data_IF_522995360560
#
_entry.id   IF_522995360560
#
_cell.length_a   1.000
_cell.length_b   1.000
_cell.length_c   1.000
_cell.angle_alpha   90.00
_cell.angle_beta   90.00
_cell.angle_gamma   90.00
#
_symmetry.space_group_name_H-M   'P 1'
#
loop_
_entity.id
_entity.type
_entity.pdbx_description
1 polymer ?
#
# COMPACT_ATOMS: atom_id res chain seq x y z
N UNK A 1 16.86 -2.18 -13.57
CA UNK A 1 15.67 -2.90 -12.56
C UNK A 1 15.82 -1.77 -11.15
N UNK A 2 14.96 -1.73 -10.51
CA UNK A 2 14.88 -0.75 -8.87
C UNK A 2 14.83 -1.86 -7.65
N UNK A 3 14.95 -1.17 -6.60
CA UNK A 3 15.20 -2.25 -5.14
C UNK A 3 13.76 -1.48 -4.72
N UNK A 4 13.40 -0.30 -5.15
CA UNK A 4 12.05 0.55 -4.69
C UNK A 4 11.35 1.23 -5.53
N UNK A 5 9.80 0.71 -5.84
CA UNK A 5 9.17 1.79 -6.90
C UNK A 5 8.18 2.23 -5.56
N UNK A 6 8.09 3.53 -5.78
CA UNK A 6 6.74 4.25 -5.26
C UNK A 6 5.93 5.00 -6.22
N UNK A 7 4.48 4.64 -5.70
CA UNK A 7 3.76 5.25 -6.69
C UNK A 7 2.61 5.64 -5.94
N UNK A 8 2.90 6.83 -6.19
CA UNK A 8 2.21 8.18 -5.76
C UNK A 8 1.20 8.52 -7.13
N UNK A 9 -0.26 8.22 -7.33
CA UNK A 9 -1.05 8.42 -8.27
C UNK A 9 -2.46 9.02 -7.49
N UNK A 10 -3.16 9.70 -8.43
CA UNK A 10 -4.71 10.17 -8.30
C UNK A 10 -5.37 8.97 -8.16
N UNK A 11 -6.62 8.84 -7.14
CA UNK A 11 -7.45 7.64 -7.67
C UNK A 11 -8.09 7.59 -8.86
N UNK A 12 -8.31 6.69 -9.84
CA UNK A 12 -8.95 6.49 -10.66
C UNK A 12 -10.14 6.76 -11.27
N UNK A 13 -10.61 8.38 -11.34
CA UNK A 13 -11.70 9.22 -11.76
C UNK A 13 -12.38 8.60 -13.14
N UNK A 14 -13.58 8.46 -13.34
CA UNK A 14 -14.17 8.37 -14.46
C UNK A 14 -13.63 9.21 -15.55
N UNK A 15 -12.98 8.39 -16.67
CA UNK A 15 -12.78 9.43 -17.90
C UNK A 15 -11.19 9.50 -17.48
N UNK A 16 -10.45 9.22 -16.34
CA UNK A 16 -9.10 9.88 -16.57
C UNK A 16 -8.11 8.31 -17.06
N UNK A 17 -6.88 8.94 -17.65
CA UNK A 17 -5.52 8.06 -18.09
C UNK A 17 -5.23 7.07 -17.47
N UNK A 18 -5.37 7.13 -15.99
CA UNK A 18 -4.69 6.04 -14.43
C UNK A 18 -5.26 5.00 -14.55
N UNK A 19 -6.28 5.22 -15.07
CA UNK A 19 -6.92 3.36 -14.61
C UNK A 19 -6.41 1.99 -15.21
N UNK A 20 -5.77 2.19 -15.56
CA UNK A 20 -4.36 1.01 -16.24
C UNK A 20 -3.84 1.17 -15.41
N UNK A 21 -3.10 1.97 -14.12
CA UNK A 21 -2.13 1.88 -13.23
C UNK A 21 -2.33 1.95 -11.84
N UNK A 22 -3.77 1.02 -12.15
CA UNK A 22 -4.13 0.27 -11.13
C UNK A 22 -4.41 -1.05 -11.14
N UNK A 23 -4.16 -1.40 -12.24
CA UNK A 23 -4.36 -2.85 -12.71
C UNK A 23 -3.41 -4.18 -12.43
N UNK A 24 -3.87 -5.07 -11.61
CA UNK A 24 -2.76 -6.33 -12.04
C UNK A 24 -2.09 -6.64 -12.90
N UNK A 25 -2.08 -6.12 -14.41
CA UNK A 25 -1.28 -6.26 -15.81
C UNK A 25 -0.18 -5.54 -15.24
N UNK A 26 -0.59 -3.78 -15.00
CA UNK A 26 0.15 -3.03 -14.56
C UNK A 26 1.73 -3.25 -13.44
N UNK A 27 0.90 -3.73 -12.27
CA UNK A 27 1.37 -4.32 -11.21
C UNK A 27 2.55 -5.51 -11.37
N UNK A 28 2.28 -6.13 -12.49
CA UNK A 28 3.44 -6.76 -13.03
C UNK A 28 4.43 -6.63 -13.64
N UNK A 29 4.03 -5.85 -14.83
CA UNK A 29 5.34 -5.29 -15.44
C UNK A 29 6.07 -3.96 -14.14
N UNK A 30 5.50 -3.56 -13.01
CA UNK A 30 6.17 -3.08 -12.20
C UNK A 30 7.28 -3.96 -11.63
N UNK A 31 6.43 -4.95 -11.20
CA UNK A 31 7.14 -6.01 -10.40
C UNK A 31 8.46 -7.01 -11.25
N UNK A 32 8.55 -6.79 -12.83
CA UNK A 32 9.35 -7.57 -13.52
C UNK A 32 10.34 -6.08 -13.73
N UNK A 33 10.24 -4.89 -13.32
CA UNK A 33 11.47 -3.62 -13.24
C UNK A 33 11.81 -4.06 -11.66
N UNK A 34 11.21 -4.83 -10.79
CA UNK A 34 12.17 -4.80 -9.45
C UNK A 34 13.18 -5.89 -9.66
N UNK A 35 14.21 -5.36 -8.70
CA UNK A 35 15.16 -6.48 -8.39
C UNK A 35 14.35 -7.97 -7.57
N UNK A 36 14.96 -8.91 -6.83
CA UNK A 36 14.33 -9.70 -6.45
C UNK A 36 13.93 -9.53 -5.24
N UNK A 37 15.17 -8.44 -4.51
CA UNK A 37 14.46 -7.84 -2.93
C UNK A 37 13.76 -7.05 -3.09
N UNK A 38 12.84 -7.01 -4.41
CA UNK A 38 12.51 -5.44 -4.48
C UNK A 38 11.11 -5.19 -4.00
N UNK A 39 10.74 -4.14 -3.76
CA UNK A 39 9.44 -3.71 -3.04
C UNK A 39 8.84 -2.14 -3.75
N UNK A 40 7.50 -2.27 -3.30
CA UNK A 40 6.48 -1.56 -4.00
C UNK A 40 5.71 -0.62 -2.69
N UNK A 41 5.64 0.78 -2.54
CA UNK A 41 4.86 1.37 -1.69
C UNK A 41 3.75 2.65 -2.65
N UNK A 42 2.70 2.37 -2.31
CA UNK A 42 1.64 3.37 -3.02
C UNK A 42 0.51 3.20 -2.12
N UNK A 43 0.16 4.84 -2.21
CA UNK A 43 -1.43 5.12 -1.65
C UNK A 43 -2.36 4.12 -1.99
N UNK A 44 -3.70 3.69 -1.25
CA UNK A 44 -4.69 3.39 -1.54
C UNK A 44 -5.88 3.53 -0.95
N UNK A 45 -6.28 5.00 -1.18
CA UNK A 45 -7.48 5.64 -0.65
C UNK A 45 -7.79 5.65 0.57
N UNK A 46 -8.92 6.21 1.00
CA UNK A 46 -9.90 6.13 2.03
C UNK A 46 -9.84 4.56 3.05
N UNK A 47 -9.78 4.44 3.80
CA UNK A 47 -10.22 3.24 5.16
C UNK A 47 -10.76 4.05 6.07
N UNK A 48 -12.04 4.70 5.49
CA UNK A 48 -13.11 5.28 6.96
C UNK A 48 -13.98 3.96 6.65
N UNK A 49 -14.77 3.38 6.97
CA UNK A 49 -16.21 2.93 7.24
C UNK A 49 -16.87 3.49 6.23
N UNK A 50 -17.98 2.66 5.10
CA UNK A 50 -18.57 2.90 3.93
C UNK A 50 -17.21 3.09 2.78
N UNK A 51 -16.16 3.42 3.19
CA UNK A 51 -14.88 4.01 2.08
C UNK A 51 -14.70 2.72 1.72
N UNK A 52 -14.25 1.56 1.63
CA UNK A 52 -13.39 0.30 1.62
C UNK A 52 -13.33 -0.43 0.42
N UNK A 53 -14.00 -0.43 -0.81
CA UNK A 53 -14.11 -0.36 -2.17
C UNK A 53 -12.83 -0.93 -2.72
N UNK A 54 -12.13 0.55 -3.04
CA UNK A 54 -10.84 1.11 -3.16
C UNK A 54 -9.92 0.29 -2.82
N UNK A 55 -9.44 0.33 -1.33
CA UNK A 55 -8.26 0.16 -1.20
C UNK A 55 -8.74 -1.61 -0.96
N UNK A 56 -9.24 -2.36 -0.46
CA UNK A 56 -9.32 -3.53 -0.34
C UNK A 56 -9.17 -4.45 -2.08
N UNK A 57 -9.72 -3.86 -2.62
CA UNK A 57 -9.30 -3.90 -4.37
C UNK A 57 -8.07 -3.82 -4.79
N UNK A 58 -7.64 -2.90 -3.97
CA UNK A 58 -5.93 -2.64 -4.53
C UNK A 58 -5.37 -3.59 -3.98
N UNK A 59 -5.52 -3.88 -2.47
CA UNK A 59 -4.84 -4.87 -1.78
C UNK A 59 -4.80 -6.52 -2.60
N UNK A 60 -6.12 -6.18 -2.93
CA UNK A 60 -6.35 -8.19 -3.14
C UNK A 60 -5.67 -8.08 -5.15
N UNK A 61 -5.83 -7.15 -5.47
CA UNK A 61 -5.01 -7.35 -6.88
C UNK A 61 -3.30 -7.22 -6.53
N UNK A 62 -2.98 -6.97 -5.83
CA UNK A 62 -1.44 -6.74 -5.51
C UNK A 62 -1.33 -8.55 -4.69
N UNK A 63 -2.36 -8.86 -4.11
CA UNK A 63 -1.89 -10.35 -4.10
C UNK A 63 -1.56 -11.08 -4.92
N UNK A 64 -2.44 -11.14 -6.35
CA UNK A 64 -2.18 -11.62 -7.48
C UNK A 64 -0.48 -11.58 -8.12
N UNK A 65 0.06 -11.27 -7.42
CA UNK A 65 1.35 -9.94 -8.19
C UNK A 65 2.53 -10.42 -6.88
N UNK A 66 2.28 -9.95 -6.23
CA UNK A 66 3.55 -10.04 -4.90
C UNK A 66 3.29 -11.05 -3.48
N UNK A 67 4.36 -11.89 -3.19
CA UNK A 67 4.28 -12.64 -2.53
C UNK A 67 3.82 -12.34 -0.86
N UNK A 68 4.27 -10.75 -0.74
CA UNK A 68 4.11 -10.10 0.50
C UNK A 68 3.53 -8.86 0.29
N UNK A 69 2.43 -8.92 0.88
CA UNK A 69 1.38 -7.55 0.80
C UNK A 69 0.74 -7.08 2.06
N UNK A 70 1.59 -6.27 2.58
CA UNK A 70 1.15 -5.05 3.79
C UNK A 70 0.55 -3.99 3.80
N UNK A 71 -0.85 -4.12 3.84
CA UNK A 71 -2.09 -2.96 3.88
C UNK A 71 -1.63 -2.43 4.93
N UNK A 72 -1.48 -1.01 5.08
CA UNK A 72 -1.26 0.00 6.60
C UNK A 72 -2.32 1.29 6.15
N UNK A 73 -2.58 2.00 7.33
CA UNK A 73 -2.92 3.32 7.54
C UNK A 73 -2.42 4.11 7.96
N UNK A 74 -3.17 5.46 7.97
CA UNK A 74 -2.22 6.74 9.10
C UNK A 74 -3.71 7.32 8.52
N UNK A 75 -3.78 8.48 10.32
CA UNK A 75 -5.07 9.44 9.54
C UNK A 75 -3.92 10.78 9.21
N UNK A 76 -4.42 11.59 7.74
CA UNK A 76 -4.25 12.63 7.26
C UNK A 76 -4.66 13.78 7.64
N UNK A 77 -4.09 14.32 8.59
CA UNK A 77 -4.99 16.03 8.91
C UNK A 77 -5.56 16.62 8.24
N UNK A 78 -5.02 17.08 6.94
CA UNK A 78 -5.73 18.00 6.09
C UNK A 78 -6.70 17.13 5.28
N UNK A 79 -6.52 15.82 5.22
CA UNK A 79 -7.80 15.47 4.69
C UNK A 79 -8.78 14.76 5.36
N UNK A 80 -8.56 14.67 7.01
CA UNK A 80 -9.68 14.28 8.10
C UNK A 80 -10.28 13.01 8.05
N UNK A 81 -9.59 12.27 7.68
CA UNK A 81 -10.07 11.05 7.64
C UNK A 81 -8.87 9.80 7.48
N UNK A 82 -8.91 8.69 7.73
CA UNK A 82 -7.98 7.55 7.46
C UNK A 82 -7.07 7.25 6.26
N UNK A 83 -6.29 7.01 5.91
CA UNK A 83 -5.54 7.45 4.73
C UNK A 83 -4.45 5.76 4.50
N UNK A 84 -5.29 4.55 3.47
CA UNK A 84 -4.69 3.17 3.46
C UNK A 84 -3.87 3.85 2.91
N UNK A 85 -2.69 3.06 2.88
CA UNK A 85 -1.63 2.38 2.11
C UNK A 85 -1.45 0.92 1.85
N UNK A 86 -0.05 0.45 1.17
CA UNK A 86 0.23 -0.97 0.80
C UNK A 86 1.84 -0.79 0.59
N UNK A 87 2.39 -1.70 1.11
CA UNK A 87 3.61 -2.52 0.52
C UNK A 87 3.56 -3.78 0.23
N UNK A 88 3.61 -3.58 -1.17
CA UNK A 88 3.79 -4.48 -1.52
C UNK A 88 5.47 -5.43 -2.13
N UNK A 89 5.75 -6.52 -1.82
CA UNK A 89 7.15 -6.84 -1.95
C UNK A 89 7.13 -8.31 -2.57
N UNK A 90 8.55 -8.62 -3.01
CA UNK A 90 9.28 -10.23 -3.76
C UNK A 90 9.56 -10.77 -2.31
N UNK A 91 10.48 -9.88 -0.95
CA UNK A 91 10.80 -10.65 -0.69
C UNK A 91 10.84 -9.76 1.09
N UNK A 92 10.83 -10.27 2.51
CA UNK A 92 10.86 -9.53 3.20
C UNK A 92 9.00 -8.99 3.62
N UNK A 93 9.00 -8.60 4.95
CA UNK A 93 7.85 -8.13 5.51
C UNK A 93 7.99 -7.23 6.35
N UNK A 94 7.49 -6.02 6.03
CA UNK A 94 7.90 -4.83 7.01
C UNK A 94 7.00 -5.26 8.12
N UNK A 95 5.99 -5.81 8.35
CA UNK A 95 5.23 -6.39 9.57
C UNK A 95 5.53 -6.86 10.83
N UNK A 96 6.93 -7.38 10.42
CA UNK A 96 7.96 -8.64 10.94
C UNK A 96 8.92 -7.64 11.63
N UNK A 97 9.07 -6.37 11.45
CA UNK A 97 9.97 -5.66 11.88
C UNK A 97 10.06 -5.51 13.37
N UNK A 98 10.45 -5.28 14.16
CA UNK A 98 10.31 -4.58 15.69
C UNK A 98 10.70 -3.33 15.76
N UNK A 99 9.97 -2.78 16.66
CA UNK A 99 9.87 -1.28 16.52
C UNK A 99 11.61 -0.88 16.36
N UNK A 100 12.29 -1.25 17.22
CA UNK A 100 13.41 -1.20 17.69
C UNK A 100 14.67 -0.99 16.69
N UNK A 101 14.31 -2.32 15.83
CA UNK A 101 15.12 -2.50 14.11
C UNK A 101 14.44 -1.10 13.36
N UNK A 102 13.21 -0.90 13.16
CA UNK A 102 13.41 0.20 12.72
C UNK A 102 13.62 1.78 12.78
N UNK A 103 13.86 1.49 14.26
CA UNK A 103 14.90 2.90 15.22
C UNK A 103 16.08 2.84 14.75
N UNK A 104 16.30 2.11 14.97
CA UNK A 104 18.36 1.42 14.46
C UNK A 104 18.30 1.83 12.56
N UNK A 105 17.65 1.48 11.73
CA UNK A 105 17.43 1.81 10.64
C UNK A 105 17.51 2.98 10.09
N UNK A 106 16.57 3.99 10.70
CA UNK A 106 15.94 5.36 10.68
C UNK A 106 17.35 5.92 11.16
N UNK A 107 18.03 5.90 12.28
CA UNK A 107 18.96 6.41 12.40
C UNK A 107 20.51 6.36 12.08
N UNK A 108 20.80 4.95 11.05
CA UNK A 108 21.93 4.84 9.79
C UNK A 108 21.43 5.17 9.09
N UNK A 109 20.46 5.62 8.23
CA UNK A 109 20.69 5.76 7.31
C UNK A 109 19.59 7.19 6.89
N UNK A 110 19.01 8.07 7.56
CA UNK A 110 18.07 9.15 7.59
C UNK A 110 19.31 10.26 8.64
N UNK A 111 19.25 10.97 7.95
CA UNK A 111 19.68 12.31 8.72
C UNK A 111 18.80 13.27 8.77
N UNK A 112 18.89 13.85 10.57
CA UNK A 112 17.87 14.42 11.03
C UNK A 112 16.48 13.86 11.96
N UNK A 113 15.80 14.98 12.29
CA UNK A 113 15.05 13.84 13.24
C UNK A 113 13.53 14.07 12.28
N UNK A 114 12.73 12.95 11.90
CA UNK A 114 11.54 12.38 11.61
C UNK A 114 10.70 12.90 12.61
N UNK A 115 9.61 13.47 12.28
CA UNK A 115 8.35 14.49 12.86
C UNK A 115 7.45 13.30 12.99
N UNK A 116 7.05 12.57 12.03
CA UNK A 116 6.02 11.01 12.14
C UNK A 116 6.13 9.96 12.51
N UNK A 117 7.45 9.33 11.71
CA UNK A 117 7.55 8.11 11.82
C UNK A 117 9.19 7.98 12.50
N UNK A 118 8.26 6.82 13.48
CA UNK A 118 9.78 5.89 14.19
C UNK A 118 9.03 4.15 14.34
N UNK A 119 9.72 3.39 15.02
CA UNK A 119 9.52 2.07 14.78
C UNK A 119 7.86 1.91 15.98
N UNK A 120 7.28 2.96 16.96
CA UNK A 120 6.13 2.55 17.39
C UNK A 120 5.31 3.06 15.93
N UNK A 121 5.32 3.82 15.54
CA UNK A 121 4.45 4.64 14.37
C UNK A 121 4.53 3.60 13.14
N UNK A 122 5.49 3.19 12.54
CA UNK A 122 6.04 2.03 11.98
C UNK A 122 4.26 1.05 12.30
N UNK A 123 4.77 0.45 13.53
CA UNK A 123 3.57 -0.84 14.01
C UNK A 123 2.45 -0.48 14.02
N UNK A 124 2.09 0.55 14.62
CA UNK A 124 0.90 1.13 14.92
C UNK A 124 0.00 0.96 13.57
N UNK A 125 0.93 1.53 12.50
CA UNK A 125 0.06 2.17 11.24
C UNK A 125 -0.13 0.52 10.09
N UNK A 126 1.04 -0.79 10.46
CA UNK A 126 0.14 -2.21 10.10
C UNK A 126 -0.67 -2.48 11.06
N UNK A 127 -0.97 -2.12 12.33
CA UNK A 127 -2.16 -2.45 13.21
C UNK A 127 -3.72 -2.13 12.92
N UNK A 128 -4.15 -2.52 11.85
CA UNK A 128 -5.12 -2.29 11.38
C UNK A 128 -6.64 -2.75 12.43
N UNK A 129 -7.81 -1.76 12.55
CA UNK A 129 -8.49 -2.03 13.22
C UNK A 129 -9.10 -3.50 12.57
N UNK A 130 -10.25 -4.00 13.35
CA UNK A 130 -11.37 -5.30 13.47
C UNK A 130 -11.62 -5.21 11.53
N UNK A 131 -12.70 -4.28 11.37
CA UNK A 131 -13.22 -4.41 10.78
C UNK A 131 -13.01 -4.24 8.95
N UNK A 132 -11.15 -3.77 9.45
CA UNK A 132 -10.47 -3.28 8.00
C UNK A 132 -9.72 -4.80 7.62
N UNK A 133 -9.76 -5.25 9.01
CA UNK A 133 -8.91 -6.56 8.84
C UNK A 133 -9.94 -7.33 7.99
N UNK A 134 -11.20 -7.87 8.35
CA UNK A 134 -12.07 -7.89 7.66
C UNK A 134 -12.59 -8.37 6.62
N UNK A 135 -12.74 -6.43 6.07
CA UNK A 135 -12.64 -6.36 4.75
C UNK A 135 -12.04 -6.68 3.99
N UNK A 136 -10.71 -6.52 4.06
CA UNK A 136 -9.62 -7.00 3.49
C UNK A 136 -9.30 -8.64 3.61
N UNK A 137 -9.83 -9.60 4.32
CA UNK A 137 -9.83 -10.75 4.38
C UNK A 137 -11.00 -11.42 3.35
N UNK A 138 -12.20 -10.73 3.38
CA UNK A 138 -13.50 -11.01 2.34
C UNK A 138 -13.14 -10.61 0.80
N UNK A 139 -12.42 -9.53 0.55
CA UNK A 139 -12.29 -9.00 -0.52
C UNK A 139 -11.75 -9.61 -1.86
N UNK A 140 -12.72 -10.16 -2.70
CA UNK A 140 -12.74 -10.63 -4.00
C UNK A 140 -12.25 -9.96 -5.49
N UNK A 141 -12.61 -8.74 -5.23
CA UNK A 141 -12.23 -8.02 -6.21
C UNK A 141 -10.83 -7.55 -6.84
N UNK A 142 -10.42 -8.50 -7.92
CA UNK A 142 -9.50 -8.36 -8.82
C UNK A 142 -9.62 -6.88 -10.31
N UNK A 143 -8.85 -5.85 -9.86
CA UNK A 143 -8.27 -4.81 -11.47
C UNK A 143 -7.50 -5.95 -12.42
N UNK A 144 -8.27 -5.44 -13.22
CA UNK A 144 -7.60 -5.68 -14.42
C UNK A 144 -7.68 -4.63 -15.53
N UNK A 145 -7.31 -5.03 -16.74
CA UNK A 145 -6.83 -3.94 -17.99
C UNK A 145 -8.32 -4.23 -18.46
N UNK A 146 -9.03 -4.93 -18.32
CA UNK A 146 -10.41 -5.89 -19.09
C UNK A 146 -11.50 -5.40 -18.12
N UNK A 147 -11.36 -5.06 -16.92
CA UNK A 147 -12.34 -4.91 -15.83
C UNK A 147 -11.44 -3.67 -14.91
N UNK A 148 -11.50 -2.04 -15.21
CA UNK A 148 -10.43 -1.49 -14.68
C UNK A 148 -11.36 -0.75 -13.29
N UNK A 149 -11.22 -0.39 -11.97
CA UNK A 149 -12.07 0.11 -11.29
C UNK A 149 -11.97 1.43 -11.49
N UNK A 150 -12.80 2.17 -11.37
CA UNK A 150 -13.43 3.82 -11.61
C UNK A 150 -14.07 3.81 -10.04
N UNK A 151 -13.49 5.14 -9.57
CA UNK A 151 -13.82 5.84 -8.11
C UNK A 151 -14.74 6.59 -8.83
N UNK A 152 -15.96 6.78 -8.43
CA UNK A 152 -16.84 7.71 -8.50
C UNK A 152 -17.57 8.49 -7.60
#
# INVERSE_FOLDING_TARGET
RFDVAIVDLTEPLEEGPACLLFTREFYRLLSDRLTDGGTLALQAGMTKIGELPFYTAMARTLTGVFPVVAPYQSFIPCFGTPWGFIVAAKSGDPRALAPAAVDQRVRERISGDLRFYDGQAHHHMFSLPKFLREALATATRVITDAEPLIVR
#
